data_IF_145347788708
#
_entry.id   IF_145347788708
#
_cell.length_a   1.000
_cell.length_b   1.000
_cell.length_c   1.000
_cell.angle_alpha   90.00
_cell.angle_beta   90.00
_cell.angle_gamma   90.00
#
_symmetry.space_group_name_H-M   'P 1'
#
loop_
_entity.id
_entity.type
_entity.pdbx_description
1 polymer ?
#
# COMPACT_ATOMS: atom_id res chain seq x y z
N UNK A 1 -34.84 -0.58 47.15
CA UNK A 1 -34.41 -2.04 45.87
C UNK A 1 -32.91 -2.51 45.18
N UNK A 2 -32.80 -3.74 46.00
CA UNK A 2 -31.43 -4.19 45.68
C UNK A 2 -31.15 -5.02 44.92
N UNK A 3 -30.20 -4.92 43.58
CA UNK A 3 -30.24 -5.90 42.51
C UNK A 3 -29.09 -6.24 43.45
N UNK A 4 -29.08 -7.86 43.06
CA UNK A 4 -27.45 -8.59 43.54
C UNK A 4 -26.74 -8.61 41.72
N UNK A 5 -25.63 -8.96 42.32
CA UNK A 5 -24.55 -9.47 41.35
C UNK A 5 -24.25 -10.81 41.50
N UNK A 6 -24.03 -11.43 40.01
CA UNK A 6 -23.82 -12.54 40.08
C UNK A 6 -22.88 -12.23 38.78
N UNK A 7 -21.70 -13.16 39.44
CA UNK A 7 -20.12 -13.27 39.29
C UNK A 7 -20.35 -14.98 38.48
N UNK A 8 -20.28 -15.06 37.23
CA UNK A 8 -19.87 -16.20 36.82
C UNK A 8 -18.26 -16.73 36.52
N UNK A 9 -17.68 -17.52 37.31
CA UNK A 9 -16.89 -17.39 36.84
C UNK A 9 -16.67 -19.06 35.74
N UNK A 10 -16.41 -19.25 34.49
CA UNK A 10 -15.96 -20.48 33.71
C UNK A 10 -14.10 -20.38 33.67
N UNK A 11 -13.82 -21.35 34.62
CA UNK A 11 -12.66 -21.66 34.04
C UNK A 11 -12.42 -23.12 32.69
N UNK A 12 -11.69 -22.46 31.82
CA UNK A 12 -11.62 -23.44 30.73
C UNK A 12 -9.69 -23.88 30.90
N UNK A 13 -9.94 -25.16 31.65
CA UNK A 13 -8.55 -26.04 31.65
C UNK A 13 -8.00 -25.93 30.10
N UNK A 14 -6.47 -25.71 30.26
CA UNK A 14 -5.74 -26.24 29.05
C UNK A 14 -5.43 -27.34 29.35
N UNK A 15 -5.66 -28.25 28.64
CA UNK A 15 -5.26 -29.51 28.19
C UNK A 15 -3.28 -29.71 27.46
N UNK A 16 -2.74 -29.73 28.19
CA UNK A 16 -1.24 -30.02 27.60
C UNK A 16 -1.23 -31.36 26.92
N UNK A 17 -0.97 -31.25 25.46
CA UNK A 17 -0.96 -32.29 24.74
C UNK A 17 0.66 -32.66 24.43
N UNK A 18 1.09 -33.13 25.06
CA UNK A 18 2.79 -34.03 25.36
C UNK A 18 3.01 -35.52 24.42
N UNK A 19 3.16 -34.75 23.10
CA UNK A 19 3.98 -35.64 22.03
C UNK A 19 5.38 -35.92 22.53
N UNK A 20 5.44 -36.93 23.08
CA UNK A 20 6.99 -37.20 23.25
C UNK A 20 7.58 -38.28 22.07
N UNK A 21 8.11 -37.58 21.10
CA UNK A 21 9.25 -37.62 20.25
C UNK A 21 10.16 -38.99 20.38
N UNK A 22 10.55 -39.75 19.94
CA UNK A 22 11.53 -40.97 20.33
C UNK A 22 12.73 -39.88 19.86
N UNK A 23 14.02 -39.62 20.86
CA UNK A 23 15.50 -39.18 20.05
C UNK A 23 15.76 -40.66 19.67
N UNK A 24 15.90 -40.52 18.63
CA UNK A 24 17.02 -41.20 18.17
C UNK A 24 18.07 -40.67 17.88
N UNK A 25 18.96 -41.04 18.68
CA UNK A 25 20.22 -40.78 19.39
C UNK A 25 21.22 -40.46 18.33
N UNK A 26 21.74 -39.82 17.64
CA UNK A 26 22.20 -39.59 16.31
C UNK A 26 24.00 -39.23 17.53
N UNK A 27 25.43 -39.69 17.47
CA UNK A 27 26.02 -39.85 18.16
C UNK A 27 26.90 -38.73 17.86
N UNK A 28 27.64 -38.04 18.98
CA UNK A 28 28.47 -37.04 19.56
C UNK A 28 29.57 -36.16 18.27
N UNK A 29 29.52 -37.76 17.50
CA UNK A 29 30.84 -37.45 16.60
C UNK A 29 30.17 -37.07 15.03
N UNK A 30 28.59 -37.37 14.78
CA UNK A 30 28.19 -37.26 13.82
C UNK A 30 27.55 -35.44 13.92
N UNK A 31 27.45 -35.21 15.18
CA UNK A 31 27.51 -33.48 15.47
C UNK A 31 28.18 -32.42 15.48
N UNK A 32 29.59 -33.39 15.84
CA UNK A 32 30.85 -32.45 15.76
C UNK A 32 31.45 -32.31 14.09
N UNK A 33 31.44 -33.79 13.46
CA UNK A 33 31.44 -33.10 12.09
C UNK A 33 30.53 -32.17 11.28
N UNK A 34 29.27 -32.34 11.97
CA UNK A 34 28.15 -31.20 11.07
C UNK A 34 28.62 -30.00 11.62
N UNK A 35 29.11 -29.43 13.09
CA UNK A 35 29.45 -28.35 13.16
C UNK A 35 30.73 -27.99 12.54
N UNK A 36 31.86 -28.43 12.04
CA UNK A 36 33.21 -28.00 11.76
C UNK A 36 32.64 -28.27 10.38
N UNK A 37 31.76 -28.22 9.88
CA UNK A 37 31.25 -27.91 8.27
C UNK A 37 30.64 -26.55 8.10
N UNK A 38 30.40 -25.67 9.41
CA UNK A 38 29.80 -24.20 9.02
C UNK A 38 31.14 -23.53 8.22
N UNK A 39 30.90 -23.45 7.03
CA UNK A 39 31.83 -22.81 5.95
C UNK A 39 31.29 -21.90 6.00
N UNK A 40 31.54 -20.36 5.95
CA UNK A 40 31.80 -19.71 5.08
C UNK A 40 30.99 -19.61 3.26
N UNK A 41 29.91 -18.55 3.25
CA UNK A 41 29.45 -19.14 1.78
C UNK A 41 30.43 -19.23 0.31
N UNK A 42 31.45 -18.43 0.82
CA UNK A 42 32.66 -18.80 -0.30
C UNK A 42 32.74 -20.17 -0.42
N UNK A 43 32.80 -20.72 0.98
CA UNK A 43 33.83 -22.54 1.16
C UNK A 43 32.56 -23.37 0.72
N UNK A 44 31.59 -23.23 0.69
CA UNK A 44 30.33 -23.61 0.37
C UNK A 44 29.99 -23.35 -1.26
N UNK A 45 30.18 -22.46 -1.63
CA UNK A 45 30.24 -22.09 -3.27
C UNK A 45 31.23 -23.00 -3.78
N UNK A 46 32.57 -23.27 -3.39
CA UNK A 46 34.00 -23.78 -3.82
C UNK A 46 33.59 -25.46 -3.56
N UNK A 47 33.29 -25.72 -2.49
CA UNK A 47 32.46 -27.44 -2.30
C UNK A 47 31.28 -27.86 -2.65
N UNK A 48 29.99 -27.12 -2.79
CA UNK A 48 29.21 -27.45 -4.37
C UNK A 48 29.58 -27.51 -5.70
N UNK A 49 30.40 -26.87 -6.09
CA UNK A 49 31.61 -26.59 -7.30
C UNK A 49 31.85 -28.19 -7.69
N UNK A 50 32.57 -28.48 -6.20
CA UNK A 50 33.14 -29.61 -6.78
C UNK A 50 32.33 -30.66 -6.50
N UNK A 51 31.16 -30.97 -6.17
CA UNK A 51 30.16 -32.18 -5.84
C UNK A 51 29.69 -32.05 -6.78
N UNK A 52 29.52 -30.71 -7.79
CA UNK A 52 28.47 -30.78 -8.78
C UNK A 52 29.65 -31.44 -10.11
N UNK A 53 30.61 -30.85 -9.89
CA UNK A 53 31.59 -31.44 -11.01
C UNK A 53 32.11 -33.11 -10.79
N UNK A 54 31.58 -33.83 -9.52
CA UNK A 54 31.77 -35.00 -9.38
C UNK A 54 30.28 -35.97 -9.43
N UNK A 55 29.59 -35.22 -10.13
CA UNK A 55 28.36 -35.48 -10.32
C UNK A 55 27.23 -35.09 -9.47
N UNK A 56 27.72 -35.24 -8.11
CA UNK A 56 26.73 -35.10 -6.93
C UNK A 56 25.96 -34.00 -7.20
N UNK A 57 24.81 -33.82 -7.84
CA UNK A 57 23.95 -32.37 -7.41
C UNK A 57 23.47 -32.39 -6.65
N UNK A 58 22.63 -33.21 -5.95
CA UNK A 58 22.40 -33.63 -4.87
C UNK A 58 23.18 -32.72 -3.42
N UNK A 59 24.36 -33.25 -3.45
CA UNK A 59 25.00 -33.38 -2.59
C UNK A 59 25.50 -31.20 -2.29
N UNK A 60 25.72 -30.96 -3.75
CA UNK A 60 25.45 -29.38 -4.23
C UNK A 60 24.26 -28.94 -4.08
N UNK A 61 23.35 -29.61 -4.16
CA UNK A 61 22.33 -28.47 -3.65
C UNK A 61 22.06 -28.32 -2.28
N UNK A 62 21.96 -29.59 -1.15
CA UNK A 62 22.23 -29.39 0.36
C UNK A 62 23.29 -28.94 0.72
N UNK A 63 24.26 -28.74 0.07
CA UNK A 63 25.26 -27.66 0.58
C UNK A 63 24.76 -26.18 0.90
N UNK A 64 24.65 -25.80 -0.34
CA UNK A 64 24.51 -24.37 -0.83
C UNK A 64 22.67 -23.97 0.03
N UNK A 65 22.07 -25.19 0.12
CA UNK A 65 20.65 -24.40 1.14
C UNK A 65 20.66 -24.56 2.55
N UNK A 66 22.03 -25.33 2.91
CA UNK A 66 22.33 -25.07 4.27
C UNK A 66 23.03 -23.56 4.38
N UNK A 67 23.83 -23.35 3.39
CA UNK A 67 24.83 -22.27 3.64
C UNK A 67 23.19 -20.86 3.52
N UNK A 68 22.50 -20.62 2.84
CA UNK A 68 21.75 -20.21 2.56
C UNK A 68 20.82 -19.80 3.91
N UNK A 69 20.45 -21.06 4.83
CA UNK A 69 19.77 -21.18 6.07
C UNK A 69 21.09 -20.41 7.10
N UNK A 70 22.20 -20.48 6.79
CA UNK A 70 23.20 -19.38 7.90
C UNK A 70 23.26 -18.19 7.73
N UNK A 71 23.28 -17.69 6.13
CA UNK A 71 23.28 -16.65 5.28
C UNK A 71 22.35 -16.24 4.23
N UNK A 72 21.25 -16.06 4.76
CA UNK A 72 20.17 -16.02 3.62
C UNK A 72 20.30 -14.59 2.39
N UNK A 73 21.26 -13.72 2.20
CA UNK A 73 21.54 -12.97 1.83
C UNK A 73 23.36 -12.86 0.93
N UNK A 74 23.46 -14.52 0.69
CA UNK A 74 24.72 -14.59 0.00
C UNK A 74 24.52 -15.25 -1.51
N UNK A 75 23.96 -13.55 -2.15
CA UNK A 75 23.49 -13.91 -3.55
C UNK A 75 24.19 -14.91 -4.50
N UNK A 76 26.06 -15.37 -4.01
CA UNK A 76 26.02 -15.72 -5.34
C UNK A 76 25.54 -17.07 -4.96
N UNK A 77 25.91 -17.58 -3.83
CA UNK A 77 25.31 -19.09 -3.46
C UNK A 77 23.83 -19.41 -3.44
N UNK A 78 22.89 -17.99 -3.81
CA UNK A 78 22.05 -18.48 -4.20
C UNK A 78 21.70 -19.00 -5.90
N UNK A 79 22.89 -18.30 -6.40
CA UNK A 79 22.52 -18.21 -8.06
C UNK A 79 23.03 -19.71 -8.45
N UNK A 80 24.39 -20.02 -7.82
CA UNK A 80 24.84 -21.32 -7.48
C UNK A 80 23.48 -22.41 -7.69
N UNK A 81 23.03 -22.19 -6.60
CA UNK A 81 22.04 -23.13 -6.27
C UNK A 81 20.68 -23.15 -6.46
N UNK A 82 20.47 -22.16 -7.71
CA UNK A 82 19.56 -21.93 -8.71
C UNK A 82 20.13 -22.66 -10.15
N UNK A 83 21.32 -22.61 -10.11
CA UNK A 83 22.00 -23.30 -11.15
C UNK A 83 21.60 -25.20 -11.23
N UNK A 84 22.17 -25.22 -10.09
CA UNK A 84 21.86 -26.71 -9.13
C UNK A 84 20.96 -27.70 -9.61
N UNK A 85 19.74 -26.44 -9.38
CA UNK A 85 18.46 -26.53 -9.03
C UNK A 85 17.61 -26.89 -10.19
N UNK A 86 18.16 -26.24 -11.37
CA UNK A 86 17.87 -26.68 -12.85
C UNK A 86 18.64 -27.90 -13.20
N UNK A 87 19.68 -27.84 -13.31
CA UNK A 87 20.41 -29.36 -13.23
C UNK A 87 19.83 -30.58 -13.13
N UNK A 88 19.13 -30.67 -11.77
CA UNK A 88 18.52 -31.61 -11.12
C UNK A 88 16.61 -31.35 -11.50
N UNK A 89 16.38 -30.54 -12.51
CA UNK A 89 15.53 -31.10 -13.70
C UNK A 89 14.37 -30.16 -12.49
N UNK A 90 14.62 -29.39 -11.46
CA UNK A 90 14.29 -28.17 -10.79
C UNK A 90 14.11 -27.07 -11.18
N UNK A 91 13.47 -26.60 -12.30
CA UNK A 91 13.30 -25.10 -12.95
C UNK A 91 12.59 -24.42 -11.77
N UNK A 92 11.82 -24.75 -11.79
CA UNK A 92 10.51 -24.04 -10.95
C UNK A 92 11.10 -23.83 -9.01
N UNK A 93 11.90 -24.37 -8.90
CA UNK A 93 12.67 -24.21 -7.34
C UNK A 93 13.79 -23.26 -7.77
N UNK A 94 14.28 -23.33 -9.02
CA UNK A 94 15.02 -22.71 -9.70
C UNK A 94 15.00 -20.90 -9.62
N UNK A 95 13.57 -20.69 -10.04
CA UNK A 95 12.95 -19.42 -10.07
C UNK A 95 12.34 -18.80 -8.73
N UNK A 96 12.08 -19.87 -7.61
CA UNK A 96 11.77 -19.07 -7.10
C UNK A 96 12.80 -18.62 -5.34
N UNK A 97 14.23 -19.10 -6.29
CA UNK A 97 15.31 -18.53 -5.60
C UNK A 97 16.09 -17.59 -6.41
N UNK A 98 15.96 -17.56 -7.52
CA UNK A 98 16.43 -15.99 -8.23
C UNK A 98 15.48 -15.09 -8.14
N UNK A 99 13.98 -15.25 -7.58
CA UNK A 99 13.35 -14.35 -7.14
C UNK A 99 13.56 -14.04 -5.85
N UNK A 100 14.27 -14.50 -4.73
CA UNK A 100 14.42 -13.70 -3.28
C UNK A 100 16.10 -13.40 -3.47
N UNK A 101 16.64 -13.08 -4.89
CA UNK A 101 18.37 -12.26 -5.13
C UNK A 101 17.74 -10.95 -4.09
N UNK A 102 18.28 -10.13 -3.68
CA UNK A 102 18.55 -9.04 -3.44
C UNK A 102 19.34 -8.09 -4.70
N UNK A 103 18.80 -7.53 -4.99
CA UNK A 103 19.22 -6.42 -6.35
C UNK A 103 20.41 -5.91 -6.71
N UNK A 104 21.11 -5.75 -5.29
CA UNK A 104 22.43 -5.39 -5.40
C UNK A 104 23.55 -6.41 -5.61
N UNK A 105 24.16 -5.76 -6.39
CA UNK A 105 25.40 -6.40 -7.64
C UNK A 105 25.28 -8.19 -7.78
N UNK A 106 24.53 -8.47 -8.32
CA UNK A 106 24.21 -9.86 -8.92
C UNK A 106 25.47 -9.90 -10.32
N UNK A 107 26.46 -10.00 -10.22
CA UNK A 107 27.65 -10.32 -10.38
C UNK A 107 26.76 -11.24 -12.38
N UNK A 108 27.14 -10.80 -13.40
CA UNK A 108 26.58 -10.58 -14.76
C UNK A 108 26.93 -12.45 -14.91
N UNK A 109 28.49 -12.89 -14.90
CA UNK A 109 28.56 -13.98 -15.06
C UNK A 109 28.11 -15.14 -14.25
N UNK A 110 27.83 -15.17 -12.88
CA UNK A 110 26.76 -16.27 -12.49
C UNK A 110 25.71 -15.75 -12.77
N UNK A 111 24.76 -15.12 -12.73
CA UNK A 111 23.68 -15.25 -14.05
C UNK A 111 23.35 -15.74 -14.79
N UNK A 112 24.61 -15.19 -15.82
CA UNK A 112 24.15 -16.29 -16.80
C UNK A 112 24.54 -17.82 -16.88
N UNK A 113 25.63 -18.22 -15.99
CA UNK A 113 25.66 -19.48 -15.40
C UNK A 113 24.45 -20.17 -15.17
N UNK A 114 23.43 -19.46 -14.34
CA UNK A 114 22.37 -19.91 -13.77
C UNK A 114 21.57 -19.68 -14.89
N UNK A 115 21.19 -19.22 -15.95
CA UNK A 115 20.61 -18.72 -17.00
C UNK A 115 20.69 -19.83 -18.30
N UNK A 116 22.08 -20.31 -17.89
CA UNK A 116 22.38 -21.80 -18.94
C UNK A 116 22.46 -22.39 -18.83
N UNK A 117 21.96 -22.58 -17.41
CA UNK A 117 21.85 -24.34 -16.82
C UNK A 117 20.58 -24.21 -16.67
N UNK A 118 19.80 -23.26 -16.48
CA UNK A 118 17.61 -23.65 -17.07
C UNK A 118 18.00 -23.37 -18.13
N UNK A 119 18.70 -23.82 -19.27
CA UNK A 119 18.15 -23.51 -20.90
C UNK A 119 17.51 -22.42 -20.94
N UNK A 120 18.20 -20.98 -20.99
CA UNK A 120 17.68 -20.29 -20.77
C UNK A 120 16.53 -19.42 -20.37
N UNK A 121 15.47 -19.86 -19.26
CA UNK A 121 14.11 -19.90 -18.73
C UNK A 121 14.23 -19.15 -17.77
N UNK A 122 15.66 -18.87 -16.97
CA UNK A 122 15.52 -17.85 -15.79
C UNK A 122 15.06 -15.78 -16.86
N UNK A 123 13.67 -15.95 -15.90
CA UNK A 123 14.24 -14.46 -16.80
C UNK A 123 15.15 -13.66 -15.43
N UNK A 124 15.88 -12.90 -16.45
CA UNK A 124 16.61 -11.99 -15.53
C UNK A 124 15.83 -11.22 -14.40
N UNK A 125 15.92 -11.47 -13.13
CA UNK A 125 14.78 -10.38 -12.39
C UNK A 125 15.03 -8.98 -13.08
N UNK A 126 13.46 -8.94 -13.44
CA UNK A 126 13.67 -7.49 -14.06
C UNK A 126 14.47 -6.52 -13.34
N UNK A 127 15.16 -5.90 -13.51
CA UNK A 127 15.62 -4.31 -12.74
C UNK A 127 14.94 -3.97 -11.99
N UNK A 128 14.77 -4.37 -10.86
CA UNK A 128 13.39 -3.76 -9.77
C UNK A 128 13.42 -2.46 -10.77
N UNK A 129 12.10 -1.94 -10.65
CA UNK A 129 11.43 -0.37 -10.90
C UNK A 129 12.56 -0.64 -9.47
N UNK A 130 13.74 0.34 -10.22
CA UNK A 130 15.24 0.51 -8.78
C UNK A 130 14.10 0.86 -7.33
N UNK A 131 13.34 0.43 -7.08
CA UNK A 131 13.38 0.82 -5.21
C UNK A 131 15.07 1.73 -4.95
N UNK A 132 15.84 1.77 -6.42
CA UNK A 132 16.97 2.38 -6.29
C UNK A 132 16.54 3.71 -5.59
N UNK A 133 17.35 3.92 -4.31
CA UNK A 133 17.09 5.42 -3.80
C UNK A 133 17.34 6.62 -4.13
N UNK A 134 17.24 6.72 -5.60
CA UNK A 134 17.53 7.43 -6.26
C UNK A 134 16.08 7.69 -7.81
N UNK A 135 15.49 8.63 -7.73
CA UNK A 135 15.09 8.50 -9.01
C UNK A 135 13.61 9.23 -8.86
N UNK A 136 13.14 9.76 -9.91
CA UNK A 136 11.35 9.55 -11.19
C UNK A 136 10.61 9.06 -11.13
N UNK A 137 9.55 9.09 -10.31
CA UNK A 137 8.54 7.85 -10.64
C UNK A 137 7.51 8.98 -10.72
N UNK A 138 6.20 8.36 -11.38
CA UNK A 138 5.25 9.21 -11.81
C UNK A 138 4.38 8.15 -12.34
N UNK A 139 2.96 8.80 -12.56
CA UNK A 139 1.84 8.32 -12.75
C UNK A 139 0.91 9.63 -14.05
N UNK A 140 0.83 9.75 -14.97
CA UNK A 140 -0.26 10.65 -15.60
C UNK A 140 -1.64 10.16 -16.16
N UNK A 141 -3.22 10.30 -15.83
CA UNK A 141 -3.93 9.35 -16.19
C UNK A 141 -4.96 10.82 -16.91
N UNK A 142 -5.49 10.27 -17.88
CA UNK A 142 -6.86 10.92 -18.39
C UNK A 142 -7.77 9.64 -18.77
N UNK A 143 -9.25 10.65 -18.33
CA UNK A 143 -10.35 9.64 -18.81
C UNK A 143 -11.55 10.24 -18.75
N UNK A 144 -12.77 9.45 -18.66
CA UNK A 144 -14.26 9.87 -18.48
C UNK A 144 -15.01 8.75 -17.29
N UNK A 145 -15.64 9.51 -16.11
CA UNK A 145 -16.22 8.68 -15.16
C UNK A 145 -17.85 9.14 -15.66
N UNK A 146 -18.59 8.01 -15.13
CA UNK A 146 -20.18 8.47 -15.25
C UNK A 146 -20.66 8.31 -13.52
N UNK A 147 -21.01 9.00 -13.05
CA UNK A 147 -21.78 9.02 -12.05
C UNK A 147 -23.62 8.83 -11.68
N UNK A 148 -24.25 7.60 -11.53
CA UNK A 148 -25.65 7.93 -11.08
C UNK A 148 -26.13 8.64 -10.02
N UNK A 149 -25.52 9.58 -9.37
CA UNK A 149 -25.49 10.83 -8.60
C UNK A 149 -23.82 11.35 -8.32
N UNK A 150 -23.98 12.25 -9.10
CA UNK A 150 -22.76 12.86 -9.25
C UNK A 150 -22.54 14.03 -7.76
N UNK A 151 -23.46 14.35 -7.30
CA UNK A 151 -22.99 14.67 -5.84
C UNK A 151 -22.91 14.17 -4.79
N UNK A 152 -23.11 12.57 -4.23
CA UNK A 152 -22.75 12.29 -3.25
C UNK A 152 -21.14 11.74 -3.88
N UNK A 153 -20.74 11.82 -4.72
CA UNK A 153 -19.46 11.28 -5.32
C UNK A 153 -18.41 12.19 -4.83
N UNK A 154 -19.29 13.76 -4.86
CA UNK A 154 -18.36 14.89 -4.65
C UNK A 154 -18.34 14.96 -2.67
N UNK A 155 -19.44 14.46 -2.53
CA UNK A 155 -19.49 14.61 -0.87
C UNK A 155 -17.99 13.67 -0.19
N UNK A 156 -17.49 12.69 -1.08
CA UNK A 156 -16.58 11.85 -0.71
C UNK A 156 -15.38 12.47 -0.49
N UNK A 157 -15.20 13.98 -1.50
CA UNK A 157 -13.54 14.48 -1.25
C UNK A 157 -13.27 15.93 -0.64
N UNK A 158 -15.14 16.07 0.24
CA UNK A 158 -15.15 17.16 0.94
C UNK A 158 -15.83 17.21 2.22
N UNK A 159 -16.53 18.16 3.09
CA UNK A 159 -17.11 18.07 3.67
C UNK A 159 -18.64 18.45 3.63
N UNK A 160 -18.07 19.23 2.14
CA UNK A 160 -19.33 19.76 1.45
C UNK A 160 -20.70 18.97 1.59
N UNK A 161 -21.75 19.82 1.65
CA UNK A 161 -23.17 19.34 1.59
C UNK A 161 -24.18 19.74 0.78
N UNK A 162 -24.32 19.47 -0.45
CA UNK A 162 -24.85 19.50 -1.85
C UNK A 162 -26.50 19.46 -1.45
N UNK A 163 -27.03 19.59 -0.94
CA UNK A 163 -28.66 19.81 -1.52
C UNK A 163 -29.10 19.42 -2.75
N UNK A 164 -28.23 19.22 -4.04
CA UNK A 164 -28.48 18.53 -5.01
C UNK A 164 -29.50 17.35 -5.89
N UNK A 165 -30.22 17.79 -6.09
CA UNK A 165 -30.87 16.80 -6.75
C UNK A 165 -30.02 15.42 -7.11
N UNK A 166 -30.85 14.61 -7.21
CA UNK A 166 -29.89 13.53 -7.91
C UNK A 166 -30.14 13.38 -9.57
N UNK A 167 -29.09 13.67 -9.70
CA UNK A 167 -28.70 13.76 -11.37
C UNK A 167 -27.36 13.37 -11.78
N UNK A 168 -27.85 12.34 -12.68
CA UNK A 168 -26.82 11.53 -13.47
C UNK A 168 -25.60 12.61 -14.33
N UNK A 169 -24.41 12.52 -13.94
CA UNK A 169 -23.20 12.73 -14.52
C UNK A 169 -21.95 12.12 -15.36
N UNK A 170 -21.86 13.03 -16.92
CA UNK A 170 -20.29 12.21 -17.30
C UNK A 170 -19.77 13.53 -16.86
N UNK A 171 -18.59 13.35 -16.52
CA UNK A 171 -17.20 14.22 -16.20
C UNK A 171 -15.92 13.49 -17.16
N UNK A 172 -15.05 14.48 -17.30
CA UNK A 172 -14.01 13.87 -17.43
C UNK A 172 -12.86 14.23 -16.11
N UNK A 173 -12.00 12.83 -16.14
CA UNK A 173 -11.10 12.82 -15.02
C UNK A 173 -9.58 12.94 -15.54
N UNK A 174 -9.20 13.37 -14.89
CA UNK A 174 -7.49 13.56 -14.87
C UNK A 174 -7.16 13.70 -13.66
N UNK A 175 -5.59 13.47 -13.75
CA UNK A 175 -4.48 13.38 -12.53
C UNK A 175 -2.87 13.21 -13.16
N UNK A 176 -2.13 13.85 -12.45
CA UNK A 176 -0.85 13.25 -12.22
C UNK A 176 -0.34 12.78 -11.16
N UNK A 177 0.86 12.04 -10.70
CA UNK A 177 1.11 11.88 -9.55
C UNK A 177 2.95 11.67 -9.54
N UNK A 178 3.50 12.99 -8.74
CA UNK A 178 5.20 12.13 -9.14
C UNK A 178 6.14 12.57 -7.85
N UNK A 179 7.04 11.65 -8.39
CA UNK A 179 7.57 11.00 -6.88
C UNK A 179 9.23 11.46 -6.74
N UNK A 180 9.71 12.00 -5.97
CA UNK A 180 11.15 12.02 -6.44
C UNK A 180 11.94 11.85 -5.09
N UNK A 181 12.83 10.88 -5.26
CA UNK A 181 13.40 10.18 -4.17
C UNK A 181 15.35 10.29 -4.36
N UNK A 182 15.74 11.07 -3.86
CA UNK A 182 17.36 11.18 -3.58
C UNK A 182 18.04 9.64 -3.15
N UNK A 183 19.50 10.17 -3.31
CA UNK A 183 20.43 8.86 -3.02
C UNK A 183 20.28 8.63 -1.77
N UNK A 184 20.26 7.67 -1.37
CA UNK A 184 20.47 6.83 0.16
C UNK A 184 19.00 6.94 1.24
N UNK A 185 17.73 7.32 0.19
CA UNK A 185 16.39 7.06 0.84
C UNK A 185 16.01 5.38 1.19
N UNK A 186 16.40 4.85 -0.02
CA UNK A 186 16.62 3.59 0.62
C UNK A 186 17.38 2.75 1.69
N UNK A 187 18.53 3.36 1.78
CA UNK A 187 19.44 2.91 2.53
C UNK A 187 19.52 3.64 3.96
N UNK A 188 21.00 4.46 3.82
CA UNK A 188 21.72 5.69 4.60
C UNK A 188 20.20 6.95 4.78
N UNK A 189 19.24 6.86 4.33
CA UNK A 189 18.20 8.09 4.36
C UNK A 189 18.56 9.43 3.45
N UNK A 190 17.96 9.78 2.67
CA UNK A 190 17.87 10.56 1.79
C UNK A 190 16.44 11.68 1.62
N UNK A 191 16.44 12.81 0.56
CA UNK A 191 15.19 13.46 0.85
C UNK A 191 14.41 12.36 -0.20
N UNK A 192 12.96 12.97 0.10
CA UNK A 192 11.73 12.71 -0.85
C UNK A 192 11.16 13.77 -1.03
N UNK A 193 10.10 13.74 -2.34
CA UNK A 193 9.53 14.63 -2.66
C UNK A 193 8.11 14.36 -3.65
N UNK A 194 6.90 14.61 -3.36
CA UNK A 194 6.03 14.13 -4.25
C UNK A 194 5.27 15.47 -4.48
N UNK A 195 4.64 15.04 -5.47
CA UNK A 195 3.29 15.98 -6.37
C UNK A 195 2.09 15.13 -6.44
N UNK A 196 1.04 15.47 -6.21
CA UNK A 196 0.15 15.28 -7.11
C UNK A 196 -0.88 16.14 -7.27
N UNK A 197 -2.06 16.07 -8.48
CA UNK A 197 -2.89 16.51 -8.98
C UNK A 197 -3.97 15.77 -8.87
N UNK A 198 -5.34 15.94 -8.66
CA UNK A 198 -6.72 15.12 -9.99
C UNK A 198 -7.87 16.47 -10.09
N UNK A 199 -8.39 16.11 -11.02
CA UNK A 199 -9.11 17.01 -11.49
C UNK A 199 -10.59 15.98 -11.67
N UNK A 200 -11.61 17.03 -11.77
CA UNK A 200 -13.06 16.21 -12.15
C UNK A 200 -13.49 17.30 -12.51
N UNK A 201 -13.79 17.27 -14.01
CA UNK A 201 -15.12 18.56 -14.57
C UNK A 201 -15.88 17.67 -15.26
N UNK A 202 -17.30 18.29 -14.45
CA UNK A 202 -18.70 17.35 -15.46
C UNK A 202 -19.17 18.06 -16.81
N UNK A 203 -19.07 17.54 -17.64
CA UNK A 203 -19.29 17.76 -18.75
C UNK A 203 -21.03 17.29 -19.05
N UNK A 204 -21.75 16.98 -18.73
CA UNK A 204 -23.05 16.92 -18.63
C UNK A 204 -23.47 16.47 -16.83
N UNK A 205 -24.60 17.00 -16.68
CA UNK A 205 -25.37 17.08 -15.27
C UNK A 205 -25.08 18.24 -14.43
N UNK A 206 -25.21 18.27 -13.01
CA UNK A 206 -25.18 19.25 -12.42
C UNK A 206 -23.07 19.58 -12.21
N UNK A 207 -23.26 20.58 -12.04
CA UNK A 207 -21.54 21.46 -12.17
C UNK A 207 -21.03 20.92 -10.47
N UNK A 208 -20.23 20.01 -10.42
CA UNK A 208 -19.75 19.42 -9.74
C UNK A 208 -17.77 19.09 -9.59
N UNK A 209 -17.43 20.31 -10.47
CA UNK A 209 -16.18 20.24 -10.41
C UNK A 209 -15.54 20.46 -9.32
N UNK A 210 -14.12 19.92 -9.26
CA UNK A 210 -13.05 19.93 -8.05
C UNK A 210 -11.73 19.34 -8.72
N UNK A 211 -10.74 20.34 -8.40
CA UNK A 211 -9.37 19.85 -8.30
C UNK A 211 -8.80 20.21 -7.19
N UNK A 212 -7.59 18.89 -7.08
CA UNK A 212 -6.94 18.59 -6.21
C UNK A 212 -5.40 18.51 -5.82
N UNK A 213 -4.54 19.74 -5.71
CA UNK A 213 -3.38 19.65 -5.67
C UNK A 213 -2.32 19.43 -4.09
N UNK A 214 -1.91 18.53 -4.19
CA UNK A 214 -1.13 18.33 -3.63
C UNK A 214 0.70 17.86 -3.37
N UNK A 215 1.47 18.85 -2.47
CA UNK A 215 2.51 18.67 -2.69
C UNK A 215 3.18 18.24 -1.29
N UNK A 216 4.29 17.26 -1.27
CA UNK A 216 5.01 16.51 -0.28
C UNK A 216 6.66 16.88 -0.16
N UNK A 217 7.28 17.10 0.59
CA UNK A 217 8.65 16.89 0.77
C UNK A 217 9.75 16.50 2.14
N UNK A 218 10.37 16.10 2.47
CA UNK A 218 10.92 15.96 3.47
C UNK A 218 12.20 14.93 3.57
N UNK A 219 12.29 14.19 4.64
CA UNK A 219 13.73 13.15 4.93
C UNK A 219 13.26 12.02 5.20
N UNK A 220 13.46 10.97 5.13
CA UNK A 220 13.28 9.87 5.43
C UNK A 220 14.20 8.45 5.19
N UNK A 221 14.07 7.26 5.66
CA UNK A 221 15.00 6.36 4.87
C UNK A 221 14.12 5.05 5.01
N UNK A 222 14.03 4.35 3.70
CA UNK A 222 13.34 2.96 3.97
C UNK A 222 14.39 2.01 3.53
N UNK A 223 14.35 0.91 3.89
CA UNK A 223 15.40 0.07 4.31
C UNK A 223 15.45 -0.72 5.33
N UNK A 224 16.06 -2.43 5.48
CA UNK A 224 16.13 -3.42 6.16
C UNK A 224 14.60 -3.38 6.96
N UNK A 225 14.50 -3.72 8.18
CA UNK A 225 13.32 -4.41 8.70
C UNK A 225 12.94 -2.80 9.47
N UNK A 226 13.16 -1.60 9.15
CA UNK A 226 12.50 -0.28 9.89
C UNK A 226 12.87 0.84 8.41
N UNK A 227 11.79 1.40 8.37
CA UNK A 227 11.86 3.14 7.97
C UNK A 227 10.93 3.73 8.76
N UNK A 228 11.43 5.22 8.16
CA UNK A 228 10.48 6.46 8.56
C UNK A 228 10.64 7.35 7.62
N UNK A 229 9.89 8.31 7.47
CA UNK A 229 9.79 9.45 6.83
C UNK A 229 9.12 10.50 7.57
N UNK A 230 9.58 11.96 7.30
CA UNK A 230 8.91 12.90 8.13
C UNK A 230 9.14 14.50 7.12
N UNK A 231 8.06 15.26 7.24
CA UNK A 231 8.09 16.23 6.44
C UNK A 231 6.72 17.25 6.55
N UNK A 232 7.05 18.00 5.84
CA UNK A 232 5.59 19.29 5.38
C UNK A 232 4.74 18.70 4.26
N UNK A 233 3.42 18.89 4.60
CA UNK A 233 2.70 18.63 3.62
C UNK A 233 1.32 19.86 3.08
N UNK A 234 1.25 20.16 1.87
CA UNK A 234 0.06 21.18 1.46
C UNK A 234 -0.34 20.44 0.71
N UNK A 235 -1.53 21.23 1.03
CA UNK A 235 -2.89 20.70 -0.22
C UNK A 235 -3.70 21.78 -0.21
N UNK A 236 -4.18 22.13 -1.97
CA UNK A 236 -5.34 22.79 -2.15
C UNK A 236 -6.42 21.84 -2.29
N UNK A 237 -7.70 22.80 -2.33
CA UNK A 237 -8.79 22.06 -2.91
C UNK A 237 -9.71 22.78 -3.45
N UNK A 238 -10.12 22.88 -4.92
CA UNK A 238 -11.17 23.74 -5.23
C UNK A 238 -12.40 23.08 -5.81
N UNK A 239 -13.11 23.30 -5.97
CA UNK A 239 -15.00 23.23 -5.81
C UNK A 239 -15.83 24.26 -6.52
N UNK A 240 -16.05 23.71 -7.73
CA UNK A 240 -17.17 24.44 -8.65
C UNK A 240 -16.32 26.03 -9.59
N UNK A 241 -14.96 25.57 -9.43
CA UNK A 241 -13.65 26.75 -10.18
C UNK A 241 -13.34 27.93 -9.12
N UNK A 242 -14.05 27.36 -7.82
CA UNK A 242 -13.28 28.62 -6.51
C UNK A 242 -12.47 27.91 -5.73
N UNK A 243 -11.74 28.63 -4.96
CA UNK A 243 -10.71 28.00 -3.47
C UNK A 243 -11.56 27.68 -2.39
N UNK A 244 -11.98 26.42 -2.21
CA UNK A 244 -12.29 25.88 -1.02
C UNK A 244 -11.65 25.59 0.39
N UNK A 245 -10.57 24.99 0.49
CA UNK A 245 -9.74 24.98 1.47
C UNK A 245 -8.06 24.76 0.81
N UNK A 246 -7.02 25.60 1.49
CA UNK A 246 -5.67 25.00 1.80
C UNK A 246 -5.60 24.42 3.15
N UNK A 247 -4.91 23.66 3.07
CA UNK A 247 -4.19 22.71 4.07
C UNK A 247 -2.88 22.47 4.07
N UNK A 248 -1.89 23.19 5.36
CA UNK A 248 -0.72 23.19 5.31
C UNK A 248 -0.13 22.35 6.85
N UNK A 249 0.87 21.37 6.74
CA UNK A 249 1.11 21.17 8.09
C UNK A 249 2.53 20.37 7.80
N UNK A 250 2.43 19.01 8.86
CA UNK A 250 3.32 18.02 8.55
C UNK A 250 2.72 16.83 8.53
N UNK A 251 3.56 15.72 8.41
CA UNK A 251 3.22 14.09 8.08
C UNK A 251 4.52 13.51 8.68
N UNK A 252 4.09 12.39 9.23
CA UNK A 252 5.57 11.48 9.77
C UNK A 252 4.83 10.02 9.44
N UNK A 253 5.77 9.47 8.81
CA UNK A 253 5.36 7.73 8.52
C UNK A 253 6.32 6.67 9.18
N UNK A 254 6.05 5.26 9.84
CA UNK A 254 6.37 4.75 10.11
C UNK A 254 6.62 3.41 10.02
N UNK A 255 7.48 2.62 8.99
CA UNK A 255 7.71 1.50 8.46
C UNK A 255 8.45 0.46 9.04
N UNK A 256 7.49 -0.83 9.89
CA UNK A 256 7.99 -1.91 10.22
C UNK A 256 7.72 -2.85 9.31
N UNK A 257 9.18 -3.95 9.42
CA UNK A 257 8.98 -4.91 8.53
C UNK A 257 9.63 -4.36 7.38
N UNK A 258 9.76 -3.72 6.73
CA UNK A 258 11.20 -2.76 6.08
C UNK A 258 10.33 -3.46 4.68
N UNK A 259 11.56 -3.95 3.80
CA UNK A 259 11.01 -4.81 2.44
C UNK A 259 10.50 -5.77 2.29
N UNK A 260 10.29 -6.51 3.79
CA UNK A 260 9.99 -8.03 4.48
C UNK A 260 8.05 -7.91 3.24
N UNK A 261 7.82 -9.64 2.92
CA UNK A 261 7.04 -9.28 2.57
C UNK A 261 5.20 -9.51 2.94
N UNK A 262 5.49 -9.01 4.35
CA UNK A 262 4.41 -8.24 5.49
C UNK A 262 5.18 -7.29 6.09
N UNK A 263 4.61 -6.07 6.07
CA UNK A 263 4.86 -5.11 6.51
C UNK A 263 3.42 -3.87 7.48
N UNK A 264 4.31 -3.27 8.55
CA UNK A 264 2.84 -2.50 9.07
C UNK A 264 3.47 -0.94 9.08
N UNK A 265 2.81 0.01 8.08
CA UNK A 265 2.82 1.29 8.08
C UNK A 265 1.97 2.48 9.28
N UNK A 266 2.76 2.91 9.82
CA UNK A 266 1.95 3.73 10.77
C UNK A 266 2.31 5.31 10.19
N UNK A 267 1.17 5.93 9.96
CA UNK A 267 1.46 7.29 9.35
C UNK A 267 0.53 8.54 10.23
N UNK A 268 0.77 9.47 10.64
CA UNK A 268 0.85 10.55 11.25
C UNK A 268 0.39 12.06 10.64
N UNK A 269 -0.95 12.72 10.07
CA UNK A 269 -0.31 14.22 9.65
C UNK A 269 -1.50 15.14 10.79
N UNK A 270 -0.93 15.98 10.70
CA UNK A 270 -1.38 17.67 11.23
C UNK A 270 -1.47 18.37 10.40
N UNK A 271 -2.42 19.20 10.32
CA UNK A 271 -2.73 20.26 9.09
C UNK A 271 -3.53 20.89 9.62
N UNK A 272 -3.02 22.43 9.65
CA UNK A 272 -4.28 23.26 9.14
C UNK A 272 -4.71 23.80 8.18
N UNK A 273 -6.13 23.99 8.56
CA UNK A 273 -7.28 23.92 7.08
C UNK A 273 -7.64 25.51 7.52
N UNK A 274 -7.41 26.20 6.82
CA UNK A 274 -7.91 27.21 5.62
C UNK A 274 -8.95 26.93 4.74
N UNK A 275 -10.46 27.58 5.35
CA UNK A 275 -11.32 27.50 3.89
C UNK A 275 -11.30 28.81 3.94
N UNK A 276 -11.68 29.01 2.34
CA UNK A 276 -12.55 30.27 1.93
C UNK A 276 -13.44 31.19 2.59
N UNK A 277 -13.43 32.54 2.35
CA UNK A 277 -14.34 33.14 3.45
C UNK A 277 -15.98 33.13 2.40
N UNK A 278 -15.44 33.08 0.78
CA UNK A 278 -16.76 32.83 0.13
C UNK A 278 -17.78 31.76 0.73
N UNK A 279 -16.87 30.38 0.73
CA UNK A 279 -18.00 29.55 1.47
C UNK A 279 -18.11 29.18 2.69
N UNK A 280 -17.03 29.59 3.53
CA UNK A 280 -17.27 29.70 4.97
C UNK A 280 -17.36 31.24 5.73
N UNK A 281 -18.15 32.14 5.75
CA UNK A 281 -18.22 33.15 6.42
C UNK A 281 -17.00 33.26 7.76
N UNK A 282 -16.36 34.10 8.08
CA UNK A 282 -16.17 34.28 9.27
C UNK A 282 -15.16 32.88 9.65
N UNK A 283 -14.39 32.78 8.65
CA UNK A 283 -12.94 31.73 8.54
C UNK A 283 -14.16 30.40 9.99
N UNK A 284 -14.98 30.26 9.81
CA UNK A 284 -16.30 29.48 10.63
C UNK A 284 -15.61 28.11 10.82
N UNK A 285 -14.90 27.30 9.65
CA UNK A 285 -14.65 25.82 9.73
C UNK A 285 -13.13 25.74 9.33
N UNK A 286 -12.10 26.75 10.02
CA UNK A 286 -10.92 26.50 9.82
C UNK A 286 -10.85 26.10 11.08
N UNK A 287 -9.04 25.56 11.10
CA UNK A 287 -8.78 24.90 12.55
C UNK A 287 -7.66 23.86 11.78
N UNK A 288 -7.59 22.82 12.70
CA UNK A 288 -6.32 21.83 12.86
C UNK A 288 -7.14 20.00 12.59
N UNK A 289 -6.60 19.69 11.61
CA UNK A 289 -6.86 18.06 11.70
C UNK A 289 -5.87 17.04 11.74
N UNK A 290 -5.87 16.60 12.12
CA UNK A 290 -4.77 15.35 13.23
C UNK A 290 -5.85 13.97 12.40
N UNK A 291 -4.57 13.30 11.54
CA UNK A 291 -4.91 12.09 11.09
C UNK A 291 -4.09 11.07 11.97
N UNK A 292 -4.69 9.96 12.52
CA UNK A 292 -3.60 8.86 12.81
C UNK A 292 -3.96 7.91 12.13
N UNK A 293 -3.01 6.90 11.51
CA UNK A 293 -3.72 5.88 10.28
C UNK A 293 -2.56 4.59 10.73
N UNK A 294 -2.82 3.29 10.78
CA UNK A 294 -2.40 2.00 10.65
C UNK A 294 -2.91 0.93 9.99
N UNK A 295 -1.96 0.65 8.52
CA UNK A 295 -2.01 -0.43 7.71
C UNK A 295 -1.48 -1.86 7.70
N UNK A 296 -1.33 -2.54 7.78
CA UNK A 296 -0.95 -3.97 7.11
C UNK A 296 -0.88 -4.13 5.92
N UNK A 297 0.18 -4.47 5.46
CA UNK A 297 0.56 -4.33 3.65
C UNK A 297 1.28 -5.85 3.57
N UNK A 298 0.73 -6.67 2.52
CA UNK A 298 1.51 -8.25 2.55
C UNK A 298 1.33 -8.24 1.02
N UNK A 299 2.08 -9.20 0.78
CA UNK A 299 2.23 -10.06 -0.73
C UNK A 299 1.42 -11.27 -0.80
N UNK A 300 0.48 -11.75 -1.31
CA UNK A 300 -0.23 -12.46 -1.45
C UNK A 300 0.17 -13.75 -2.75
N UNK A 301 1.13 -14.35 -2.52
CA UNK A 301 1.88 -15.16 -3.75
C UNK A 301 2.70 -14.43 -4.49
N UNK A 302 3.16 -14.18 -5.56
CA UNK A 302 3.96 -13.73 -6.18
C UNK A 302 3.30 -12.22 -6.87
N UNK A 303 2.06 -12.34 -7.28
CA UNK A 303 1.39 -11.22 -8.11
C UNK A 303 0.26 -10.65 -7.28
N UNK A 304 0.17 -11.03 -6.11
CA UNK A 304 -1.13 -10.36 -5.16
C UNK A 304 -0.15 -9.28 -4.37
N UNK A 305 -1.20 -8.12 -3.93
CA UNK A 305 -0.73 -7.05 -2.97
C UNK A 305 -2.05 -6.88 -2.12
N UNK A 306 -1.97 -6.70 -1.37
CA UNK A 306 -3.13 -6.55 -0.31
C UNK A 306 -2.70 -5.62 0.83
N UNK A 307 -3.54 -4.74 1.23
CA UNK A 307 -3.74 -3.87 2.02
C UNK A 307 -5.08 -3.55 2.75
N UNK A 308 -4.73 -3.79 4.28
CA UNK A 308 -5.57 -3.68 5.13
C UNK A 308 -5.41 -2.20 6.15
N UNK A 309 -6.00 -1.63 6.51
CA UNK A 309 -5.75 -0.65 7.60
C UNK A 309 -7.11 0.53 8.47
N UNK A 310 -6.30 1.40 9.63
CA UNK A 310 -7.41 1.92 9.72
C UNK A 310 -7.00 3.17 9.93
N UNK A 311 -7.72 4.13 10.25
CA UNK A 311 -7.37 5.73 10.74
C UNK A 311 -8.67 6.69 11.76
N UNK A 312 -7.78 6.96 12.68
CA UNK A 312 -8.74 8.25 13.49
C UNK A 312 -8.34 9.51 13.22
N UNK A 313 -9.05 10.46 12.84
CA UNK A 313 -9.81 11.60 12.49
C UNK A 313 -10.34 12.20 13.26
N UNK A 314 -8.93 13.43 13.74
CA UNK A 314 -9.93 14.38 14.53
C UNK A 314 -9.64 15.93 14.11
N UNK A 315 -10.65 16.67 14.51
CA UNK A 315 -10.61 18.44 13.54
C UNK A 315 -11.06 19.29 14.56
N UNK A 316 -10.14 20.12 15.16
CA UNK A 316 -10.84 21.24 15.87
C UNK A 316 -10.78 21.99 15.03
N UNK A 317 -11.89 22.49 15.08
CA UNK A 317 -12.50 23.70 14.17
C UNK A 317 -12.37 25.45 14.92
N UNK A 318 -12.14 26.51 14.76
CA UNK A 318 -12.59 27.57 15.17
C UNK A 318 -14.08 28.37 15.61
N UNK A 319 -14.94 27.60 15.11
CA UNK A 319 -16.41 27.57 15.30
C UNK A 319 -16.57 25.43 15.80
N UNK A 320 -16.88 25.43 16.70
CA UNK A 320 -16.98 24.21 17.42
C UNK A 320 -18.21 23.05 16.40
N UNK A 321 -18.82 23.47 16.09
CA UNK A 321 -19.77 22.77 14.73
C UNK A 321 -19.35 22.62 13.94
N UNK A 322 -18.01 22.94 13.41
CA UNK A 322 -17.28 22.25 12.31
C UNK A 322 -16.60 21.43 12.71
N UNK A 323 -16.30 21.24 14.19
CA UNK A 323 -15.05 20.16 14.62
C UNK A 323 -16.00 18.43 14.56
N UNK A 324 -14.66 17.97 14.40
CA UNK A 324 -15.70 16.70 14.18
C UNK A 324 -14.24 15.73 14.90
N UNK A 325 -14.72 14.25 15.03
CA UNK A 325 -13.92 12.95 15.89
C UNK A 325 -14.52 12.15 14.28
N UNK A 326 -13.56 10.98 13.95
CA UNK A 326 -14.25 10.15 13.56
C UNK A 326 -13.38 9.03 13.12
N UNK A 327 -13.53 7.84 12.50
CA UNK A 327 -12.67 7.20 11.74
C UNK A 327 -12.85 6.11 10.75
N UNK A 328 -11.73 5.68 10.15
CA UNK A 328 -11.86 4.89 8.31
C UNK A 328 -11.62 3.95 8.77
N UNK A 329 -12.02 3.00 7.79
CA UNK A 329 -11.45 1.53 7.41
C UNK A 329 -11.38 1.32 5.86
N UNK A 330 -10.01 1.02 5.84
CA UNK A 330 -10.05 0.94 4.35
C UNK A 330 -9.18 -0.51 3.93
N UNK A 331 -9.34 -0.91 2.60
CA UNK A 331 -8.62 -2.07 2.25
C UNK A 331 -8.49 -1.52 0.55
N UNK A 332 -7.35 -2.47 0.47
CA UNK A 332 -6.82 -2.62 -1.07
C UNK A 332 -6.67 -4.12 -1.47
N UNK A 333 -6.72 -4.52 -2.60
CA UNK A 333 -5.84 -5.88 -3.30
C UNK A 333 -5.32 -5.34 -4.64
N UNK A 334 -4.39 -5.23 -5.07
CA UNK A 334 -3.73 -5.78 -6.54
C UNK A 334 -3.30 -7.09 -6.65
N UNK A 335 -3.88 -7.28 -8.13
CA UNK A 335 -3.50 -8.48 -8.49
C UNK A 335 -3.11 -8.14 -10.13
N UNK A 336 -1.78 -7.96 -10.13
CA UNK A 336 -0.62 -8.30 -11.31
C UNK A 336 -0.48 -9.47 -11.99
N UNK A 337 -1.19 -9.43 -13.32
CA UNK A 337 -0.96 -10.94 -14.25
C UNK A 337 0.22 -10.81 -15.10
N UNK A 338 0.83 -12.24 -15.96
CA UNK A 338 1.81 -12.32 -16.32
C UNK A 338 2.34 -11.62 -17.77
N UNK A 339 1.18 -10.91 -18.41
CA UNK A 339 1.04 -9.83 -19.43
C UNK A 339 1.23 -8.25 -19.07
N UNK A 340 1.47 -8.05 -17.80
CA UNK A 340 1.44 -7.11 -16.98
C UNK A 340 0.22 -6.54 -16.75
N UNK A 341 -1.23 -6.68 -17.18
CA UNK A 341 -1.99 -6.02 -16.46
C UNK A 341 -2.24 -6.13 -15.07
N UNK A 342 -3.38 -5.68 -14.63
CA UNK A 342 -3.56 -5.69 -13.64
C UNK A 342 -5.47 -5.61 -13.12
N UNK A 343 -5.79 -6.10 -12.09
CA UNK A 343 -6.71 -6.26 -11.48
C UNK A 343 -6.69 -5.51 -9.77
N UNK A 344 -7.36 -4.01 -9.60
CA UNK A 344 -7.67 -3.75 -8.27
C UNK A 344 -9.09 -3.48 -7.69
N UNK A 345 -9.23 -3.97 -6.38
CA UNK A 345 -10.43 -3.66 -5.48
C UNK A 345 -9.84 -2.87 -4.92
N UNK A 346 -10.61 -1.91 -4.53
CA UNK A 346 -10.12 -1.07 -3.09
C UNK A 346 -11.73 -0.49 -2.81
N UNK A 347 -11.43 0.18 -1.21
CA UNK A 347 -12.80 0.56 -0.55
C UNK A 347 -12.38 0.85 1.21
N UNK A 348 -12.76 1.83 1.40
CA UNK A 348 -12.89 2.76 2.50
C UNK A 348 -14.33 2.62 2.60
N UNK A 349 -14.68 2.71 4.56
CA UNK A 349 -15.40 2.64 4.89
C UNK A 349 -15.34 3.97 6.29
N UNK A 350 -15.70 5.77 5.94
CA UNK A 350 -15.42 7.00 7.35
C UNK A 350 -16.63 6.86 7.80
N UNK A 351 -16.34 7.08 8.96
CA UNK A 351 -17.21 7.64 10.08
C UNK A 351 -17.35 8.86 11.35
N UNK A 352 -17.77 9.66 10.82
CA UNK A 352 -17.56 11.44 11.42
C UNK A 352 -18.85 11.73 11.94
N UNK A 353 -18.54 11.76 13.77
CA UNK A 353 -19.32 12.41 14.84
C UNK A 353 -18.93 13.79 14.76
N UNK A 354 -19.69 15.10 14.57
CA UNK A 354 -19.77 16.41 14.75
C UNK A 354 -20.21 16.61 16.09
N UNK A 355 -18.56 17.43 16.51
CA UNK A 355 -18.44 17.59 18.46
C UNK A 355 -19.57 18.60 19.41
N UNK A 356 -20.29 19.19 17.86
CA UNK A 356 -21.12 19.93 18.62
C UNK A 356 -22.38 20.42 17.47
N UNK A 357 -23.39 20.83 18.53
CA UNK A 357 -24.93 20.65 17.30
C UNK A 357 -24.64 22.08 16.76
N UNK A 358 -25.52 21.80 15.04
CA UNK A 358 -25.81 22.53 14.76
C UNK A 358 -27.42 22.83 14.83
N UNK A 359 -27.58 24.21 15.04
CA UNK A 359 -28.52 24.96 15.59
C UNK A 359 -29.29 24.03 16.47
N UNK A 360 -29.65 22.77 16.57
CA UNK A 360 -30.10 21.97 17.68
C UNK A 360 -29.83 20.64 17.48
N UNK A 361 -29.05 20.02 17.14
CA UNK A 361 -28.96 18.67 16.57
C UNK A 361 -27.54 18.47 16.25
N UNK A 362 -27.21 16.78 17.37
CA UNK A 362 -25.69 16.20 16.29
C UNK A 362 -26.16 15.75 15.56
N UNK A 363 -25.02 15.56 14.48
CA UNK A 363 -24.82 15.15 12.90
C UNK A 363 -23.79 14.20 13.49
N UNK A 364 -24.30 13.00 12.37
CA UNK A 364 -22.84 11.89 12.33
C UNK A 364 -23.28 11.75 10.64
N UNK A 365 -21.89 11.73 10.45
CA UNK A 365 -21.88 11.44 8.30
C UNK A 365 -21.07 9.80 8.65
N UNK A 366 -22.02 8.49 7.77
CA UNK A 366 -21.09 8.09 7.63
C UNK A 366 -20.97 7.72 5.94
N UNK A 367 -19.62 7.23 5.56
CA UNK A 367 -19.07 7.24 3.70
C UNK A 367 -18.85 5.83 3.55
N UNK A 368 -18.82 5.65 2.54
CA UNK A 368 -18.37 4.04 2.31
C UNK A 368 -17.94 4.30 0.73
N UNK A 369 -16.92 4.16 0.01
CA UNK A 369 -16.56 3.96 -1.11
C UNK A 369 -15.83 2.79 -1.71
N UNK A 370 -16.09 1.95 -2.95
CA UNK A 370 -15.24 0.90 -3.20
C UNK A 370 -15.62 0.93 -5.16
N UNK A 371 -14.23 0.46 -5.13
CA UNK A 371 -13.90 0.49 -6.72
C UNK A 371 -13.30 -0.66 -7.01
N UNK A 372 -13.29 -1.36 -8.25
CA UNK A 372 -13.07 -2.34 -9.05
C UNK A 372 -12.52 -1.85 -10.34
N UNK A 373 -11.30 -2.25 -10.80
CA UNK A 373 -11.08 -1.74 -12.11
C UNK A 373 -10.15 -3.18 -12.71
N UNK A 374 -10.14 -3.14 -13.89
CA UNK A 374 -8.74 -4.30 -14.84
C UNK A 374 -8.33 -2.96 -15.67
N UNK A 375 -6.95 -3.39 -15.39
CA UNK A 375 -5.87 -2.22 -16.72
C UNK A 375 -5.34 -3.04 -17.50
N UNK A 376 -5.42 -3.05 -18.66
CA UNK A 376 -4.95 -3.41 -19.91
C UNK A 376 -3.45 -2.82 -20.14
N UNK A 377 -2.24 -3.17 -20.09
CA UNK A 377 -0.97 -3.03 -20.24
C UNK A 377 -0.90 -3.03 -21.99
N UNK A 378 -0.46 -1.79 -22.31
CA UNK A 378 -0.02 -1.48 -24.20
C UNK A 378 1.29 -1.66 -24.37
N UNK A 379 1.56 -2.40 -24.51
CA UNK A 379 2.49 -2.72 -25.20
C UNK A 379 4.01 -2.72 -23.71
N UNK A 380 5.16 -2.21 -23.89
CA UNK A 380 6.09 -1.96 -22.91
C UNK A 380 6.54 -0.79 -22.38
N UNK A 381 5.53 -0.03 -22.78
CA UNK A 381 5.81 1.52 -22.57
C UNK A 381 5.34 2.19 -20.97
N UNK A 382 4.94 1.48 -20.40
CA UNK A 382 4.51 1.45 -19.19
C UNK A 382 2.87 2.48 -19.24
N UNK A 383 2.28 2.37 -20.56
CA UNK A 383 0.57 2.63 -21.01
C UNK A 383 0.08 1.50 -20.40
N UNK A 384 -1.11 2.31 -19.91
CA UNK A 384 -2.47 1.22 -19.69
C UNK A 384 -3.68 2.12 -20.56
N UNK A 385 -4.40 1.20 -20.57
CA UNK A 385 -5.81 1.45 -20.37
C UNK A 385 -6.79 1.01 -19.31
N UNK A 386 -7.22 1.55 -18.88
CA UNK A 386 -7.91 0.94 -17.75
C UNK A 386 -9.36 0.75 -17.91
N UNK A 387 -10.24 0.49 -17.43
CA UNK A 387 -12.15 0.28 -17.10
C UNK A 387 -12.25 -0.27 -15.81
N UNK A 388 -13.29 0.57 -14.49
CA UNK A 388 -13.62 0.37 -13.60
C UNK A 388 -15.21 0.63 -12.98
N UNK A 389 -15.34 -0.03 -12.18
CA UNK A 389 -16.79 0.44 -11.62
C UNK A 389 -16.78 0.96 -10.24
N UNK A 390 -17.34 1.58 -9.96
CA UNK A 390 -17.34 2.69 -8.90
C UNK A 390 -18.55 2.08 -8.10
N UNK A 391 -18.52 2.40 -6.66
CA UNK A 391 -20.07 2.42 -5.79
C UNK A 391 -19.77 3.77 -4.61
N UNK A 392 -20.59 4.79 -4.63
CA UNK A 392 -20.45 5.64 -3.18
C UNK A 392 -21.64 5.23 -2.41
N UNK A 393 -21.87 5.94 -0.99
CA UNK A 393 -22.52 5.68 -0.39
C UNK A 393 -21.99 6.34 0.46
N UNK A 394 -23.59 7.66 1.17
CA UNK A 394 -22.90 8.49 2.30
C UNK A 394 -24.84 8.25 2.90
N UNK A 395 -24.33 8.18 4.71
CA UNK A 395 -25.49 8.51 5.21
C UNK A 395 -25.22 9.43 6.06
N UNK A 396 -26.12 10.57 6.12
CA UNK A 396 -25.54 12.02 7.24
C UNK A 396 -26.89 11.77 8.15
N UNK A 397 -27.17 11.57 8.99
CA UNK A 397 -27.84 11.86 9.87
C UNK A 397 -27.67 13.19 10.97
N UNK A 398 -28.87 14.20 10.61
CA UNK A 398 -29.01 15.18 11.99
C UNK A 398 -30.42 14.50 12.85
N UNK A 399 -30.08 14.36 14.25
CA UNK A 399 -31.10 14.28 14.80
C UNK A 399 -32.03 15.84 15.38
N UNK A 400 -33.36 15.52 15.15
CA UNK A 400 -34.36 16.81 14.95
C UNK A 400 -34.94 17.68 13.48
N UNK A 401 -34.13 17.15 12.23
CA UNK A 401 -34.43 17.61 11.45
C UNK A 401 -34.54 16.68 10.36
N UNK A 402 -35.26 16.99 9.37
CA UNK A 402 -35.59 16.06 8.19
C UNK A 402 -34.51 15.17 7.26
N UNK A 403 -34.48 13.99 7.81
CA UNK A 403 -33.26 12.66 6.78
C UNK A 403 -33.18 13.65 6.05
N UNK A 404 -31.57 13.64 6.25
CA UNK A 404 -30.53 14.20 5.68
C UNK A 404 -30.56 13.09 4.39
N UNK A 405 -30.36 13.35 3.02
CA UNK A 405 -30.45 12.48 2.11
C UNK A 405 -29.50 11.51 1.79
N UNK A 406 -29.63 10.22 1.80
CA UNK A 406 -28.76 8.98 1.69
C UNK A 406 -28.67 8.85 0.36
N UNK A 407 -27.24 8.93 0.40
CA UNK A 407 -26.79 8.78 -1.18
C UNK A 407 -26.48 7.76 -1.82
N UNK A 408 -26.67 7.02 -2.38
CA UNK A 408 -26.30 5.97 -3.60
C UNK A 408 -26.02 6.09 -4.82
N UNK A 409 -24.16 6.08 -5.15
CA UNK A 409 -24.11 6.41 -6.18
C UNK A 409 -22.83 5.41 -6.83
N UNK A 410 -23.68 4.39 -7.86
CA UNK A 410 -23.14 3.57 -8.65
C UNK A 410 -22.51 4.41 -10.04
N UNK A 411 -21.17 4.32 -10.64
CA UNK A 411 -20.48 4.33 -11.47
C UNK A 411 -19.20 3.75 -12.09
N UNK A 412 -18.91 4.62 -13.05
CA UNK A 412 -17.98 3.70 -14.38
C UNK A 412 -16.89 4.39 -14.52
N UNK A 413 -15.89 4.18 -14.79
CA UNK A 413 -14.78 5.19 -15.35
C UNK A 413 -13.88 4.47 -16.08
N UNK A 414 -13.06 5.06 -17.34
CA UNK A 414 -12.55 5.01 -18.28
C UNK A 414 -11.34 5.72 -18.42
N UNK A 415 -9.70 5.07 -18.22
CA UNK A 415 -8.48 5.83 -18.16
C UNK A 415 -7.59 5.41 -19.39
N UNK A 416 -7.21 6.39 -19.58
CA UNK A 416 -5.49 5.72 -20.13
C UNK A 416 -4.77 6.21 -19.23
N UNK A 417 -3.38 5.53 -18.59
CA UNK A 417 -2.80 5.97 -17.57
C UNK A 417 -1.54 5.32 -17.89
N UNK A 418 -0.37 5.99 -18.28
CA UNK A 418 1.25 6.25 -18.37
C UNK A 418 1.70 6.48 -17.24
N UNK A 419 2.52 5.40 -16.88
CA UNK A 419 3.62 5.18 -15.54
C UNK A 419 5.01 5.13 -16.29
N UNK A 420 5.65 5.89 -15.68
CA UNK A 420 7.37 6.08 -15.49
C UNK A 420 8.15 6.56 -14.49
#
# INVERSE_FOLDING_TARGET
>A
MTVKRRLLRTGAGLAALSIAFPALAQSEADIDALVAESQTPADAIATARQQSAAGDLTGAAATLDRALLENPNANDARLLYAATLCRLGDPQGARIEIGKLERQDIGSAMFDEANQACGGALARPAPAEADSGDGVSGEVYGGLAYDQDAAGALALQTEFFGSAKRDDGFSLIGGARLNLRSSGYGGSGGFYGGFAVTSKHEIAGPRLDYDIGELRAGYGRSGGNFGFSIGPVLRHIRLFDDPYVTEYGGQGELLFGGTAAHHVRIRAEAVEQNYDNSTFPGNAADGVRLDLSAAYETRLGERGFFTIGAAGELKNADQRNFGYRGGRVFTAYQLSFANRDYLTLSGTVRHIDFLHRQFVDDRKDTRAYGRLAYAIALGTSGLFVEGAATYTYRKAKIDGFTKLRTYHSPGAEARVIWKF
#
